data_IF_291397115730
#
_entry.id   IF_291397115730
#
_cell.length_a   1.000
_cell.length_b   1.000
_cell.length_c   1.000
_cell.angle_alpha   90.00
_cell.angle_beta   90.00
_cell.angle_gamma   90.00
#
_symmetry.space_group_name_H-M   'P 1'
#
loop_
_entity.id
_entity.type
_entity.pdbx_description
1 polymer ?
#
# COMPACT_ATOMS: atom_id res chain seq x y z
N UNK A 1 -15.10 18.45 -1.67
CA UNK A 1 -14.45 19.40 -1.82
C UNK A 1 -15.33 19.99 -1.09
N UNK A 2 -14.90 20.31 0.60
CA UNK A 2 -16.01 21.19 1.28
C UNK A 2 -15.65 22.96 1.24
N UNK A 3 -17.11 23.10 0.90
CA UNK A 3 -17.04 24.86 1.08
C UNK A 3 -16.92 25.29 2.11
N UNK A 4 -15.62 25.70 2.61
CA UNK A 4 -16.20 26.92 3.70
C UNK A 4 -15.52 28.03 3.60
N UNK A 5 -15.94 28.52 3.98
CA UNK A 5 -15.40 30.44 3.90
C UNK A 5 -16.35 30.85 5.07
N UNK A 6 -15.38 32.42 5.17
CA UNK A 6 -16.06 33.03 6.46
C UNK A 6 -15.88 34.43 5.97
N UNK A 7 -17.32 34.97 6.15
CA UNK A 7 -17.24 36.28 5.88
C UNK A 7 -16.96 36.99 6.99
N UNK A 8 -16.47 38.39 7.31
CA UNK A 8 -16.36 39.59 8.21
C UNK A 8 -17.34 40.22 8.08
N UNK A 9 -17.43 40.52 9.12
CA UNK A 9 -18.68 41.33 9.28
C UNK A 9 -19.55 42.77 8.50
N UNK A 10 -20.32 42.03 7.61
CA UNK A 10 -20.76 43.35 6.58
C UNK A 10 -21.73 44.29 7.33
N UNK A 11 -21.85 45.66 6.61
CA UNK A 11 -22.79 46.63 7.36
C UNK A 11 -24.31 46.40 6.79
N UNK A 12 -24.83 46.03 8.06
CA UNK A 12 -26.59 46.27 7.87
C UNK A 12 -27.32 44.93 7.07
N UNK A 13 -27.98 44.51 6.01
CA UNK A 13 -28.38 43.33 5.42
C UNK A 13 -27.94 43.19 4.48
N UNK A 14 -26.28 43.52 4.10
CA UNK A 14 -25.33 43.19 2.73
C UNK A 14 -24.90 41.82 2.77
N UNK A 15 -25.14 41.60 1.88
CA UNK A 15 -24.64 39.97 1.45
C UNK A 15 -24.16 39.81 0.39
N UNK A 16 -22.64 38.85 0.19
CA UNK A 16 -22.18 38.52 -0.72
C UNK A 16 -23.42 37.88 -1.44
N UNK A 17 -23.37 37.70 -3.05
CA UNK A 17 -24.54 37.15 -4.08
C UNK A 17 -22.98 35.98 -4.77
N UNK A 18 -24.06 35.09 -5.52
CA UNK A 18 -23.90 34.29 -6.37
C UNK A 18 -23.19 32.88 -5.71
N UNK A 19 -22.70 31.85 -6.19
CA UNK A 19 -22.21 30.58 -5.62
C UNK A 19 -20.65 30.16 -5.34
N UNK A 20 -20.06 29.99 -4.44
CA UNK A 20 -18.67 29.65 -4.42
C UNK A 20 -18.42 28.48 -6.08
N UNK A 21 -17.65 29.39 -6.49
CA UNK A 21 -17.22 27.96 -7.42
C UNK A 21 -15.69 27.74 -7.37
N UNK A 22 -15.31 26.71 -7.31
CA UNK A 22 -13.86 25.91 -7.15
C UNK A 22 -13.65 25.34 -8.49
N UNK A 23 -12.18 25.49 -8.74
CA UNK A 23 -11.80 25.20 -10.33
C UNK A 23 -10.47 25.09 -9.85
N UNK A 24 -9.84 23.61 -9.89
CA UNK A 24 -8.08 23.26 -10.51
C UNK A 24 -7.98 24.37 -11.37
N UNK A 25 -6.56 24.45 -11.55
CA UNK A 25 -5.72 25.50 -12.65
C UNK A 25 -4.55 25.63 -12.86
N UNK A 26 -4.19 25.59 -14.43
CA UNK A 26 -2.71 25.81 -14.39
C UNK A 26 -2.36 26.66 -14.08
N UNK A 27 -0.55 27.20 -14.30
CA UNK A 27 0.23 28.45 -13.90
C UNK A 27 -0.44 29.47 -14.80
N UNK A 28 -1.40 29.33 -16.01
CA UNK A 28 -1.95 30.38 -16.96
C UNK A 28 -2.83 30.59 -16.30
N UNK A 29 -3.98 30.41 -15.25
CA UNK A 29 -5.07 30.36 -14.84
C UNK A 29 -6.40 29.29 -15.60
N UNK A 30 -5.78 28.71 -16.31
CA UNK A 30 -6.98 27.64 -17.48
C UNK A 30 -7.40 26.64 -16.52
N UNK A 31 -8.66 26.62 -16.71
CA UNK A 31 -9.26 25.23 -15.86
C UNK A 31 -8.78 24.03 -15.80
N UNK A 32 -8.52 23.39 -15.32
CA UNK A 32 -8.16 22.04 -15.71
C UNK A 32 -8.53 20.47 -14.59
N UNK A 33 -8.74 19.42 -15.10
CA UNK A 33 -8.58 18.45 -14.50
C UNK A 33 -7.23 18.15 -14.10
N UNK A 34 -7.25 17.82 -12.64
CA UNK A 34 -5.36 17.72 -11.62
C UNK A 34 -5.62 15.84 -12.49
N UNK A 35 -4.26 15.58 -12.70
CA UNK A 35 -4.21 14.41 -12.59
C UNK A 35 -3.84 13.85 -11.62
N UNK A 36 -4.33 12.95 -10.47
CA UNK A 36 -3.74 12.83 -9.46
C UNK A 36 -2.30 11.35 -8.94
N UNK A 37 -2.89 10.77 -10.47
CA UNK A 37 -1.64 10.03 -10.81
C UNK A 37 -0.60 10.40 -11.13
N UNK A 38 -0.03 11.76 -11.40
CA UNK A 38 1.48 12.46 -11.72
C UNK A 38 1.93 13.21 -10.66
N UNK A 39 2.74 13.53 -10.29
CA UNK A 39 3.17 13.92 -9.20
C UNK A 39 3.50 15.73 -9.45
N UNK A 40 3.52 16.53 -8.85
CA UNK A 40 2.99 18.27 -9.29
C UNK A 40 2.09 18.71 -8.48
N UNK A 41 2.04 20.05 -9.06
CA UNK A 41 1.59 20.96 -8.26
C UNK A 41 0.04 21.72 -9.02
N UNK A 42 -1.16 21.66 -8.31
CA UNK A 42 -2.16 22.22 -9.04
C UNK A 42 -2.63 23.31 -8.40
N UNK A 43 -3.32 24.53 -9.01
CA UNK A 43 -3.62 25.61 -8.12
C UNK A 43 -5.01 25.40 -7.91
N UNK A 44 -5.66 25.71 -6.75
CA UNK A 44 -7.18 25.67 -6.55
C UNK A 44 -7.46 26.46 -6.26
N UNK A 45 -8.44 27.95 -7.73
CA UNK A 45 -8.77 29.34 -7.40
C UNK A 45 -10.43 29.15 -7.17
N UNK A 46 -10.58 29.81 -5.77
CA UNK A 46 -11.95 29.88 -5.76
C UNK A 46 -13.06 31.40 -6.55
N UNK A 47 -13.92 31.19 -6.76
CA UNK A 47 -14.65 32.44 -7.20
C UNK A 47 -16.18 32.30 -7.32
N UNK A 48 -16.73 33.20 -8.36
CA UNK A 48 -18.03 33.33 -8.15
C UNK A 48 -18.79 34.11 -7.24
N UNK A 49 -18.31 34.59 -6.08
CA UNK A 49 -18.97 35.55 -5.61
C UNK A 49 -18.73 36.67 -5.71
N UNK A 50 -20.06 37.23 -5.76
CA UNK A 50 -19.99 39.31 -5.82
C UNK A 50 -20.08 39.87 -5.01
N UNK A 51 -19.54 41.11 -4.49
CA UNK A 51 -19.83 42.02 -3.42
C UNK A 51 -21.28 42.62 -3.62
N UNK A 52 -22.16 43.09 -2.74
CA UNK A 52 -23.23 43.43 -3.04
C UNK A 52 -23.39 44.89 -3.13
N UNK A 53 -22.34 45.92 -3.47
CA UNK A 53 -21.88 47.12 -3.77
C UNK A 53 -20.03 47.73 -3.95
N UNK A 54 -20.19 48.95 -4.06
CA UNK A 54 -18.64 49.53 -4.47
C UNK A 54 -18.09 49.22 -2.75
N UNK A 55 -18.54 49.28 -1.68
CA UNK A 55 -18.45 49.42 -0.24
C UNK A 55 -17.20 47.97 -0.10
N UNK A 56 -17.23 47.34 -0.59
CA UNK A 56 -16.76 45.86 -0.62
C UNK A 56 -15.82 45.62 -1.78
N UNK A 57 -14.42 44.91 -1.38
CA UNK A 57 -13.88 44.48 -2.50
C UNK A 57 -14.04 42.27 -1.97
N UNK A 58 -14.21 41.53 -3.31
CA UNK A 58 -13.82 40.26 -2.99
C UNK A 58 -13.01 39.76 -3.40
N UNK A 59 -12.18 39.60 -2.23
CA UNK A 59 -10.36 38.77 -2.81
C UNK A 59 -10.16 37.39 -2.42
N UNK A 60 -10.22 36.51 -3.72
CA UNK A 60 -9.64 34.88 -3.00
C UNK A 60 -8.61 34.81 -3.10
N UNK A 61 -8.01 34.31 -2.34
CA UNK A 61 -6.85 33.42 -2.15
C UNK A 61 -7.03 31.97 -3.03
N UNK A 62 -6.02 31.74 -3.60
CA UNK A 62 -6.04 30.28 -4.39
C UNK A 62 -5.09 29.37 -3.35
N UNK A 63 -5.87 28.56 -3.16
CA UNK A 63 -4.92 27.54 -2.52
C UNK A 63 -4.39 26.34 -3.59
N UNK A 64 -3.77 25.09 -3.03
CA UNK A 64 -2.81 24.63 -3.64
C UNK A 64 -3.12 22.83 -3.48
N UNK A 65 -3.12 22.13 -4.23
CA UNK A 65 -3.15 20.65 -4.51
C UNK A 65 -1.34 20.35 -5.03
N UNK A 66 -1.39 19.45 -4.13
CA UNK A 66 0.37 18.96 -4.26
C UNK A 66 0.19 17.56 -4.54
N UNK A 67 0.82 16.82 -5.32
CA UNK A 67 0.87 14.96 -5.84
C UNK A 67 1.98 15.18 -5.64
N UNK A 68 2.56 14.32 -4.43
CA UNK A 68 3.35 13.64 -4.11
C UNK A 68 3.83 12.38 -4.82
N UNK A 69 5.08 12.08 -4.65
CA UNK A 69 5.59 10.78 -5.30
C UNK A 69 5.22 9.81 -3.86
N UNK A 70 5.35 9.31 -3.66
CA UNK A 70 4.92 8.04 -2.71
C UNK A 70 6.18 6.97 -2.89
N UNK A 71 6.72 7.29 -1.58
CA UNK A 71 7.95 6.26 -1.43
C UNK A 71 7.76 4.67 -1.76
N UNK A 72 8.74 3.89 -2.55
CA UNK A 72 8.52 2.90 -2.58
C UNK A 72 9.63 1.99 -1.65
N UNK A 73 9.62 0.81 -1.07
CA UNK A 73 10.20 0.06 -0.36
C UNK A 73 10.42 -1.41 -0.93
N UNK A 74 11.57 -1.89 -0.86
CA UNK A 74 11.85 -3.32 -1.41
C UNK A 74 11.97 -4.15 -0.40
N UNK A 75 10.98 -5.43 -0.64
CA UNK A 75 11.42 -6.56 -0.17
C UNK A 75 11.87 -7.64 -0.75
N UNK A 76 12.72 -8.17 -0.43
CA UNK A 76 14.11 -8.69 -0.75
C UNK A 76 13.61 -10.32 -0.71
N UNK A 77 13.40 -11.04 -1.41
CA UNK A 77 12.53 -12.48 -1.06
C UNK A 77 13.87 -13.31 -1.69
N UNK A 78 14.17 -14.83 -0.91
CA UNK A 78 15.03 -15.68 -1.48
C UNK A 78 15.00 -17.08 -0.55
N UNK A 79 14.81 -17.62 -1.79
CA UNK A 79 14.32 -19.19 -1.22
C UNK A 79 15.81 -19.91 -2.12
N UNK A 80 16.44 -21.11 -0.40
CA UNK A 80 17.21 -22.01 -0.47
C UNK A 80 17.21 -22.84 -1.49
N UNK A 81 17.86 -23.86 -1.89
CA UNK A 81 17.63 -25.28 -2.22
C UNK A 81 16.47 -25.81 -2.01
N UNK A 82 16.24 -26.67 -3.37
CA UNK A 82 15.10 -27.59 -3.16
C UNK A 82 13.07 -26.71 -2.63
N UNK A 83 13.37 -25.45 -3.45
CA UNK A 83 11.67 -25.04 -3.48
C UNK A 83 11.69 -23.19 -4.24
N UNK A 84 10.82 -22.72 -3.72
CA UNK A 84 10.56 -21.66 -4.49
C UNK A 84 10.28 -20.52 -3.73
N UNK A 85 9.99 -19.25 -4.25
CA UNK A 85 9.41 -18.10 -3.62
C UNK A 85 8.67 -17.73 -4.33
N UNK A 86 7.36 -17.34 -4.29
CA UNK A 86 7.29 -16.46 -5.75
C UNK A 86 6.31 -15.01 -4.90
N UNK A 87 6.28 -13.49 -5.42
CA UNK A 87 7.37 -13.07 -5.77
C UNK A 87 8.77 -13.22 -5.78
N UNK A 88 9.56 -13.69 -6.60
CA UNK A 88 11.09 -13.48 -6.04
C UNK A 88 12.08 -12.67 -6.61
N UNK A 89 13.15 -12.38 -5.81
CA UNK A 89 13.94 -10.97 -6.26
C UNK A 89 13.46 -10.09 -5.25
N UNK A 90 14.31 -8.91 -5.77
CA UNK A 90 13.74 -7.57 -5.48
C UNK A 90 11.93 -7.29 -5.87
N UNK A 91 11.38 -7.00 -4.92
CA UNK A 91 9.92 -6.62 -4.95
C UNK A 91 9.52 -5.67 -4.92
N UNK A 92 9.28 -4.78 -5.73
CA UNK A 92 9.21 -3.38 -4.89
C UNK A 92 7.46 -2.90 -4.47
N UNK A 93 7.11 -2.32 -3.28
CA UNK A 93 6.09 -2.03 -2.81
C UNK A 93 6.19 -0.72 -2.54
N UNK A 94 4.84 -0.11 -2.72
CA UNK A 94 5.07 1.42 -2.43
C UNK A 94 4.25 1.39 -0.70
N UNK A 95 4.67 2.54 -0.26
CA UNK A 95 4.45 2.96 1.07
C UNK A 95 3.24 2.82 1.48
N UNK A 96 2.69 2.07 2.72
CA UNK A 96 1.37 1.28 3.22
C UNK A 96 0.99 0.56 1.97
N UNK A 97 1.57 0.18 1.37
CA UNK A 97 1.04 -1.05 0.51
C UNK A 97 1.09 -2.56 0.52
N UNK A 98 1.14 -3.76 0.24
CA UNK A 98 0.78 -4.88 0.92
C UNK A 98 1.39 -5.84 0.15
N UNK A 99 2.12 -6.27 0.02
CA UNK A 99 2.41 -7.69 -0.73
C UNK A 99 2.71 -9.49 0.36
N UNK A 100 1.95 -10.07 -0.67
CA UNK A 100 2.00 -11.46 -0.86
C UNK A 100 3.04 -12.73 -1.22
N UNK A 101 4.18 -13.48 -0.37
CA UNK A 101 4.73 -14.29 -0.87
C UNK A 101 4.01 -15.49 -0.85
N UNK A 102 3.98 -16.50 -1.79
CA UNK A 102 3.95 -17.88 -1.67
C UNK A 102 5.20 -18.78 -1.55
N UNK A 103 5.21 -19.78 -1.04
CA UNK A 103 6.28 -20.75 -0.62
C UNK A 103 5.89 -21.67 -1.22
N UNK A 104 6.90 -22.51 -1.88
CA UNK A 104 6.33 -24.00 -3.06
C UNK A 104 7.74 -24.95 -1.93
N UNK A 105 7.43 -25.93 -1.99
CA UNK A 105 8.66 -27.04 -1.75
C UNK A 105 8.48 -27.83 -2.82
N UNK A 106 9.44 -28.35 -3.52
CA UNK A 106 9.77 -29.23 -4.69
C UNK A 106 9.35 -30.90 -3.87
N UNK A 107 9.40 -31.47 -4.56
CA UNK A 107 8.97 -32.70 -4.58
C UNK A 107 9.31 -33.63 -3.27
N UNK A 108 9.13 -34.20 -2.08
CA UNK A 108 10.38 -34.74 -1.33
C UNK A 108 11.33 -34.11 -0.45
N UNK A 109 10.75 -32.66 -0.25
CA UNK A 109 10.91 -31.74 0.21
C UNK A 109 9.65 -30.80 1.13
N UNK A 110 10.38 -30.23 2.45
CA UNK A 110 9.40 -29.53 2.94
C UNK A 110 9.71 -28.07 3.04
N UNK A 111 8.96 -27.42 3.94
CA UNK A 111 9.35 -25.79 4.35
C UNK A 111 10.09 -26.19 5.58
N UNK A 112 11.69 -25.84 5.42
CA UNK A 112 12.13 -25.85 6.95
C UNK A 112 11.82 -24.65 7.74
N UNK A 113 12.11 -23.92 7.82
CA UNK A 113 11.84 -22.35 8.27
C UNK A 113 11.88 -21.20 7.94
N UNK A 114 11.01 -20.15 7.49
CA UNK A 114 10.49 -18.77 6.96
C UNK A 114 10.99 -17.72 8.08
N UNK A 115 12.49 -16.86 7.52
CA UNK A 115 12.98 -15.44 8.21
C UNK A 115 12.02 -14.73 7.44
N UNK A 116 11.93 -13.33 8.51
CA UNK A 116 11.34 -12.38 7.92
C UNK A 116 11.86 -11.26 8.84
N UNK A 117 13.00 -10.55 8.11
CA UNK A 117 13.89 -9.44 8.82
C UNK A 117 15.13 -10.48 9.40
N UNK A 118 15.18 -11.74 9.19
CA UNK A 118 16.24 -12.20 10.20
C UNK A 118 15.32 -13.39 11.24
N UNK A 119 14.30 -12.62 11.72
CA UNK A 119 13.37 -13.50 12.79
C UNK A 119 13.53 -14.80 11.94
N UNK A 120 13.03 -15.64 12.69
CA UNK A 120 12.16 -16.77 12.62
C UNK A 120 10.87 -17.01 12.65
N UNK A 121 9.91 -17.01 12.01
CA UNK A 121 8.60 -17.30 11.74
C UNK A 121 8.22 -18.87 11.85
N UNK A 122 8.54 -19.89 11.22
CA UNK A 122 8.77 -21.47 11.27
C UNK A 122 8.36 -21.59 9.95
N UNK A 123 7.42 -22.87 9.79
CA UNK A 123 7.30 -23.41 8.40
C UNK A 123 5.89 -22.72 7.89
N UNK A 124 5.84 -21.79 7.15
CA UNK A 124 4.54 -20.89 6.48
C UNK A 124 4.63 -21.30 4.50
N UNK A 125 3.03 -21.58 4.16
CA UNK A 125 3.59 -21.22 3.39
C UNK A 125 2.62 -20.37 2.63
N UNK A 126 2.87 -18.96 3.28
CA UNK A 126 2.67 -17.99 2.46
C UNK A 126 3.21 -17.19 3.70
N UNK A 127 3.52 -15.82 3.21
CA UNK A 127 3.26 -14.34 4.31
C UNK A 127 3.37 -13.67 3.72
N UNK A 128 1.99 -12.38 4.24
CA UNK A 128 2.08 -11.13 3.74
C UNK A 128 2.29 -10.11 4.36
N UNK A 129 3.31 -8.86 3.51
CA UNK A 129 3.43 -7.70 4.42
C UNK A 129 2.83 -6.95 4.08
N UNK A 130 2.02 -6.56 5.27
CA UNK A 130 1.02 -5.15 5.43
C UNK A 130 1.27 -4.16 5.50
N UNK A 131 1.04 -2.92 4.95
CA UNK A 131 1.13 -1.40 5.62
C UNK A 131 2.86 -1.07 5.54
N UNK A 132 3.64 -1.65 4.52
CA UNK A 132 5.09 -1.97 4.23
C UNK A 132 5.33 -0.25 4.77
N UNK A 133 6.54 0.57 5.11
CA UNK A 133 6.70 1.41 5.49
C UNK A 133 8.37 1.52 5.39
N UNK A 134 9.14 0.44 5.55
CA UNK A 134 10.39 0.09 5.00
C UNK A 134 10.57 -0.77 4.27
N UNK A 135 11.99 -1.01 4.14
CA UNK A 135 12.49 -2.42 3.24
C UNK A 135 12.53 -3.17 4.29
N UNK A 136 12.18 -4.68 3.90
CA UNK A 136 12.00 -5.93 4.11
C UNK A 136 12.66 -7.03 3.54
N UNK A 137 13.01 -8.02 4.51
CA UNK A 137 13.95 -9.41 3.58
C UNK A 137 12.82 -10.36 3.85
N UNK A 138 12.86 -11.30 3.15
CA UNK A 138 12.46 -13.11 3.49
C UNK A 138 13.15 -14.04 3.14
N UNK A 139 13.90 -14.81 3.82
CA UNK A 139 14.45 -16.12 3.45
C UNK A 139 13.80 -17.04 3.63
N UNK A 140 13.26 -18.21 2.84
CA UNK A 140 13.13 -19.34 3.27
C UNK A 140 13.77 -20.80 2.59
N UNK A 141 14.03 -21.92 3.75
CA UNK A 141 14.99 -22.90 3.60
C UNK A 141 14.31 -24.08 3.58
N UNK A 142 14.72 -25.07 2.85
CA UNK A 142 14.03 -26.42 2.96
C UNK A 142 14.41 -27.69 3.41
N UNK A 143 14.06 -28.63 3.98
CA UNK A 143 14.51 -29.96 4.62
C UNK A 143 13.90 -31.02 3.72
N UNK A 144 14.40 -32.04 3.16
CA UNK A 144 14.12 -33.32 2.84
C UNK A 144 13.01 -33.42 4.03
N UNK A 145 11.68 -34.20 3.17
CA UNK A 145 10.91 -34.31 3.58
C UNK A 145 11.07 -35.76 4.46
N UNK A 146 11.04 -35.85 6.09
CA UNK A 146 11.13 -37.21 6.49
C UNK A 146 10.13 -38.25 5.35
N UNK A 147 10.32 -39.18 5.12
CA UNK A 147 9.70 -39.84 4.20
C UNK A 147 8.99 -41.12 5.24
N UNK A 148 7.71 -40.75 6.19
CA UNK A 148 6.99 -41.56 6.62
C UNK A 148 5.93 -41.31 5.89
N UNK A 149 5.49 -42.34 4.88
CA UNK A 149 4.18 -42.44 4.53
C UNK A 149 3.03 -42.57 5.54
N UNK A 150 1.84 -40.99 5.42
CA UNK A 150 0.98 -41.41 6.04
C UNK A 150 0.50 -42.39 5.10
N UNK A 151 0.36 -43.34 5.31
CA UNK A 151 -0.45 -44.69 4.64
C UNK A 151 -0.82 -45.39 5.89
N UNK A 152 -1.42 -45.38 7.07
CA UNK A 152 -1.46 -46.54 7.64
C UNK A 152 -1.17 -47.35 8.15
N UNK A 153 0.18 -47.23 7.96
CA UNK A 153 1.20 -48.29 8.25
C UNK A 153 2.06 -48.07 9.68
N UNK A 154 1.98 -48.34 10.90
CA UNK A 154 2.24 -48.46 12.01
C UNK A 154 3.08 -49.69 12.13
N UNK A 155 4.67 -49.01 12.63
CA UNK A 155 5.37 -49.67 12.36
C UNK A 155 6.06 -50.11 14.04
N UNK A 156 5.99 -51.19 14.25
CA UNK A 156 6.34 -51.34 15.91
C UNK A 156 7.53 -51.61 16.32
N UNK A 157 8.08 -50.78 16.97
CA UNK A 157 8.99 -50.03 17.62
C UNK A 157 10.25 -51.22 18.13
N UNK A 158 9.28 -52.33 18.44
CA UNK A 158 10.51 -53.45 19.51
C UNK A 158 10.65 -55.02 18.56
N UNK A 159 9.80 -55.23 17.52
CA UNK A 159 9.25 -56.03 16.84
C UNK A 159 10.15 -55.81 15.33
N UNK A 160 9.66 -54.51 14.72
CA UNK A 160 10.31 -53.62 13.34
C UNK A 160 9.16 -54.61 12.50
N UNK A 161 8.32 -55.31 12.92
CA UNK A 161 6.72 -55.49 12.37
C UNK A 161 5.72 -54.53 11.49
N UNK A 162 5.40 -54.21 10.32
CA UNK A 162 4.73 -53.56 9.99
C UNK A 162 3.07 -54.08 9.83
N UNK A 163 2.38 -53.08 10.72
CA UNK A 163 1.00 -53.78 10.23
C UNK A 163 0.03 -52.72 9.60
N UNK A 164 -1.09 -52.94 9.02
CA UNK A 164 -2.06 -51.79 8.98
C UNK A 164 -2.94 -52.04 9.69
N UNK A 165 -3.66 -50.59 10.10
CA UNK A 165 -4.21 -50.28 11.00
C UNK A 165 -6.11 -50.04 10.69
#
# INVERSE_FOLDING_TARGET
LDKDYTVSAMFGEDALTGDIKLAYVDASGTEITPDTTKVGQTILRAGGLTAPNDNYTVVFTDGKLTVDERPVYTVKATAGSHGSITPSGNVDVLHGGSQTFTIAANSGYAISNVKIDGVSIGAVKSYTFENVTENHTIEVTFMKANGNPQTGVMVDEVTGESYVA
#
